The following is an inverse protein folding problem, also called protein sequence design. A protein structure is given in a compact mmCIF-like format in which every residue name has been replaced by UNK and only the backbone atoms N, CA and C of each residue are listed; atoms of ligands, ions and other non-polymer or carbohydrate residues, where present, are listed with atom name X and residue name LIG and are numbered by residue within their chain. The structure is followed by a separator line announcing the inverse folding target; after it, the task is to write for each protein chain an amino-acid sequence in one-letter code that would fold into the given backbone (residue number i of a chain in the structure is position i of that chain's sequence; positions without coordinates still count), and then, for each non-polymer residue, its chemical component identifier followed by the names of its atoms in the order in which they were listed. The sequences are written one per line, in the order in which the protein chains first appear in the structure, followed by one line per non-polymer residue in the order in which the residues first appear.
data_IF_652396428531
#
_entry.id   IF_652396428531
#
_cell.length_a   1.000
_cell.length_b   1.000
_cell.length_c   1.000
_cell.angle_alpha   90.00
_cell.angle_beta   90.00
_cell.angle_gamma   90.00
#
_symmetry.space_group_name_H-M   'P 1'
#
loop_
_entity.id
_entity.type
_entity.pdbx_description
1 polymer ?
#
# COMPACT_ATOMS: atom_id res chain seq x y z
N UNK A 1 -12.95 -9.23 -6.42
CA UNK A 1 -11.96 -8.94 -5.10
C UNK A 1 -13.22 -8.80 -3.76
N UNK A 2 -14.65 -9.10 -4.12
CA UNK A 2 -15.64 -9.39 -3.08
C UNK A 2 -16.30 -11.20 -2.81
N UNK A 3 -16.14 -11.39 -3.98
CA UNK A 3 -16.77 -12.78 -4.47
C UNK A 3 -16.64 -13.97 -3.24
N UNK A 4 -15.55 -13.86 -2.88
CA UNK A 4 -15.33 -14.79 -1.30
C UNK A 4 -16.10 -14.53 -0.23
N UNK A 5 -16.42 -13.03 0.17
CA UNK A 5 -16.80 -12.50 1.54
C UNK A 5 -18.48 -12.72 1.06
N UNK A 6 -18.62 -12.23 -0.12
CA UNK A 6 -20.29 -12.07 -0.50
C UNK A 6 -21.10 -13.54 -0.47
N UNK A 7 -20.56 -14.84 -1.01
CA UNK A 7 -20.48 -15.98 -1.18
C UNK A 7 -20.78 -16.53 0.18
N UNK A 8 -20.03 -16.08 1.32
CA UNK A 8 -20.39 -16.90 2.50
C UNK A 8 -21.30 -16.16 3.27
N UNK A 9 -21.40 -14.62 2.71
CA UNK A 9 -22.93 -14.27 3.58
C UNK A 9 -23.89 -15.02 2.80
N UNK A 10 -23.88 -15.10 1.68
CA UNK A 10 -24.97 -15.72 0.92
C UNK A 10 -25.30 -16.82 1.01
N UNK A 11 -24.44 -17.88 1.03
CA UNK A 11 -24.43 -19.39 1.38
C UNK A 11 -24.76 -20.10 3.07
N UNK A 12 -23.82 -18.93 3.82
CA UNK A 12 -24.82 -19.13 5.00
C UNK A 12 -26.03 -18.57 5.65
N UNK A 13 -26.48 -17.09 5.19
CA UNK A 13 -27.54 -16.90 5.34
C UNK A 13 -28.71 -18.13 4.59
N UNK A 14 -28.52 -18.66 3.37
CA UNK A 14 -29.48 -20.09 3.46
C UNK A 14 -29.28 -21.24 4.35
N UNK A 15 -28.31 -21.58 4.45
CA UNK A 15 -28.07 -22.42 5.36
C UNK A 15 -29.17 -22.07 6.47
N UNK A 16 -28.96 -21.28 7.28
CA UNK A 16 -29.92 -20.88 8.41
C UNK A 16 -31.03 -20.78 8.35
N UNK A 17 -31.33 -20.46 6.96
CA UNK A 17 -32.65 -20.12 6.50
C UNK A 17 -33.55 -21.59 6.64
N UNK A 18 -33.06 -22.59 5.86
CA UNK A 18 -33.13 -23.72 5.46
C UNK A 18 -33.21 -24.46 7.04
N UNK A 19 -32.34 -24.15 7.99
CA UNK A 19 -32.58 -24.74 9.01
C UNK A 19 -32.99 -24.30 10.41
N UNK A 20 -33.81 -23.17 10.10
CA UNK A 20 -35.08 -22.78 11.01
C UNK A 20 -36.88 -22.26 10.15
N UNK A 21 -36.20 -23.47 9.24
CA UNK A 21 -37.71 -23.96 8.39
C UNK A 21 -38.62 -22.25 7.59
N UNK A 22 -37.37 -21.28 7.42
CA UNK A 22 -37.88 -20.13 7.30
C UNK A 22 -37.37 -19.71 5.61
N UNK A 23 -36.93 -20.79 4.94
CA UNK A 23 -36.41 -20.59 3.65
C UNK A 23 -37.35 -20.56 2.65
N UNK A 24 -37.12 -19.81 1.56
CA UNK A 24 -38.04 -19.54 0.48
C UNK A 24 -36.85 -19.46 -0.83
N UNK A 25 -36.90 -20.14 -1.68
CA UNK A 25 -36.18 -20.43 -3.17
C UNK A 25 -36.42 -19.06 -3.92
N UNK A 26 -37.72 -18.35 -4.27
CA UNK A 26 -37.74 -17.03 -4.34
C UNK A 26 -36.75 -16.09 -3.72
N UNK A 27 -36.50 -16.11 -2.20
CA UNK A 27 -36.28 -15.18 -1.76
C UNK A 27 -34.47 -15.39 -1.84
N UNK A 28 -34.14 -16.61 -1.65
CA UNK A 28 -32.68 -17.11 -2.11
C UNK A 28 -32.09 -17.00 -4.00
N UNK A 29 -33.11 -16.85 -4.39
CA UNK A 29 -32.48 -16.20 -5.98
C UNK A 29 -32.90 -14.95 -5.89
N UNK A 30 -33.51 -13.87 -4.98
CA UNK A 30 -33.47 -12.74 -5.36
C UNK A 30 -32.09 -11.95 -4.96
N UNK A 31 -32.15 -12.37 -3.45
CA UNK A 31 -30.58 -12.18 -3.07
C UNK A 31 -29.31 -12.69 -4.00
N UNK A 32 -29.55 -13.91 -4.78
CA UNK A 32 -28.20 -14.11 -5.60
C UNK A 32 -28.53 -13.08 -6.71
N UNK A 33 -29.86 -12.91 -7.57
CA UNK A 33 -29.65 -12.01 -8.38
C UNK A 33 -29.25 -10.36 -8.00
N UNK A 34 -29.85 -10.10 -6.88
CA UNK A 34 -29.29 -8.57 -6.28
C UNK A 34 -27.69 -8.50 -6.09
N UNK A 35 -26.91 -9.27 -5.33
CA UNK A 35 -25.47 -9.44 -5.74
C UNK A 35 -24.89 -9.50 -6.71
N UNK A 36 -25.55 -10.39 -7.72
CA UNK A 36 -25.25 -10.41 -9.27
C UNK A 36 -24.97 -9.01 -9.74
N UNK A 37 -26.14 -8.50 -9.67
CA UNK A 37 -26.84 -6.74 -10.70
C UNK A 37 -25.69 -6.08 -9.82
N UNK A 38 -25.65 -6.08 -8.17
CA UNK A 38 -24.40 -5.37 -7.56
C UNK A 38 -22.88 -5.41 -7.98
N UNK A 39 -22.96 -6.47 -8.21
CA UNK A 39 -21.28 -6.66 -9.05
C UNK A 39 -21.03 -6.69 -10.21
N UNK A 40 -22.16 -6.49 -11.36
CA UNK A 40 -22.24 -6.52 -12.82
C UNK A 40 -22.60 -4.72 -12.48
N UNK A 41 -22.95 -4.05 -12.22
CA UNK A 41 -23.39 -2.26 -11.72
C UNK A 41 -21.52 -1.86 -11.77
N UNK A 42 -21.22 -2.52 -10.48
CA UNK A 42 -19.88 -2.06 -9.71
C UNK A 42 -18.42 -2.42 -10.68
N UNK A 43 -18.68 -3.88 -11.76
CA UNK A 43 -17.96 -4.22 -12.53
C UNK A 43 -17.94 -3.41 -13.88
N UNK A 44 -19.00 -3.11 -14.57
CA UNK A 44 -19.24 -1.99 -15.45
C UNK A 44 -18.82 -0.92 -15.22
N UNK A 45 -19.33 -0.36 -13.99
CA UNK A 45 -18.76 1.30 -13.58
C UNK A 45 -17.01 1.05 -13.71
N UNK A 46 -16.38 0.05 -13.14
CA UNK A 46 -14.63 0.16 -13.38
C UNK A 46 -14.45 -0.46 -15.10
N UNK A 47 -15.02 -1.28 -15.45
CA UNK A 47 -14.38 -1.53 -17.03
C UNK A 47 -14.83 -0.35 -17.61
N UNK A 48 -16.05 1.05 -17.76
CA UNK A 48 -16.22 1.74 -18.10
C UNK A 48 -15.49 2.81 -17.84
N UNK A 49 -14.96 2.83 -16.40
CA UNK A 49 -14.08 3.82 -16.14
C UNK A 49 -12.59 3.54 -16.31
N UNK A 50 -11.82 2.07 -16.82
CA UNK A 50 -11.12 1.99 -17.36
C UNK A 50 -10.73 1.96 -19.22
N UNK A 51 -11.63 2.04 -19.86
CA UNK A 51 -12.52 2.72 -21.18
C UNK A 51 -12.04 3.80 -21.12
N UNK A 52 -12.92 4.34 -20.51
CA UNK A 52 -12.79 6.17 -20.64
C UNK A 52 -11.41 6.48 -20.45
N UNK A 53 -10.86 5.79 -19.71
CA UNK A 53 -9.07 6.26 -19.07
C UNK A 53 -8.17 6.16 -20.32
N UNK A 54 -8.46 5.64 -21.10
CA UNK A 54 -7.81 4.71 -22.03
C UNK A 54 -6.56 3.78 -21.79
N UNK A 55 -7.18 3.18 -20.16
CA UNK A 55 -6.24 2.28 -19.58
C UNK A 55 -6.53 0.93 -19.80
N UNK A 56 -8.01 0.62 -20.25
CA UNK A 56 -8.27 -1.06 -20.81
C UNK A 56 -7.29 -1.81 -21.18
N UNK A 57 -6.98 -1.02 -22.53
CA UNK A 57 -5.49 -2.03 -23.14
C UNK A 57 -4.39 -2.49 -22.20
N UNK A 58 -3.70 -1.80 -21.28
CA UNK A 58 -2.96 -1.25 -20.68
C UNK A 58 -2.73 -2.89 -19.32
N UNK A 59 -4.29 -2.16 -19.10
CA UNK A 59 -4.92 -3.18 -17.89
C UNK A 59 -5.40 -5.37 -18.26
N UNK A 60 -5.57 -5.25 -19.69
CA UNK A 60 -5.24 -7.00 -19.63
C UNK A 60 -3.91 -7.01 -20.14
N UNK A 61 -3.17 -6.55 -20.91
CA UNK A 61 -1.90 -6.28 -20.77
C UNK A 61 -1.11 -7.28 -19.95
N UNK A 62 -1.17 -6.17 -18.75
CA UNK A 62 -0.87 -6.45 -17.37
C UNK A 62 -1.40 -7.89 -16.66
N UNK A 63 -2.97 -8.15 -17.05
CA UNK A 63 -3.29 -9.26 -16.46
C UNK A 63 -3.30 -10.42 -17.28
N UNK A 64 -3.15 -10.39 -18.40
CA UNK A 64 -2.90 -11.78 -18.61
C UNK A 64 -1.15 -12.30 -19.07
N UNK A 65 -0.57 -11.19 -19.29
CA UNK A 65 1.02 -11.12 -19.71
C UNK A 65 2.21 -10.68 -18.52
N UNK A 66 1.82 -10.15 -17.63
CA UNK A 66 2.69 -9.52 -16.37
C UNK A 66 2.30 -10.45 -14.92
N UNK A 67 1.37 -10.84 -15.04
CA UNK A 67 0.73 -10.83 -13.64
C UNK A 67 1.27 -12.74 -12.93
N UNK A 68 1.29 -13.15 -14.11
CA UNK A 68 2.15 -14.65 -13.54
C UNK A 68 3.27 -14.43 -13.58
N UNK A 69 4.23 -13.80 -14.00
CA UNK A 69 5.45 -13.43 -13.53
C UNK A 69 5.70 -13.00 -11.95
N UNK A 70 4.54 -12.09 -12.35
CA UNK A 70 4.89 -11.12 -10.70
C UNK A 70 4.14 -12.05 -10.01
N UNK A 71 3.28 -13.05 -9.96
CA UNK A 71 2.73 -13.82 -8.95
C UNK A 71 3.85 -14.92 -8.20
N UNK A 72 4.50 -15.17 -9.64
CA UNK A 72 5.80 -16.23 -9.21
C UNK A 72 6.95 -15.30 -8.25
N UNK A 73 7.12 -14.23 -8.55
CA UNK A 73 8.47 -13.25 -7.93
C UNK A 73 7.48 -13.08 -6.52
N UNK A 74 6.73 -12.57 -6.37
CA UNK A 74 6.19 -12.20 -4.83
C UNK A 74 5.22 -12.93 -4.34
N UNK A 75 4.59 -14.67 -4.74
CA UNK A 75 3.40 -15.37 -4.63
C UNK A 75 4.53 -16.30 -3.58
N UNK A 76 5.44 -16.64 -3.66
CA UNK A 76 6.05 -17.61 -2.65
C UNK A 76 5.47 -17.75 -1.06
N UNK A 77 5.22 -19.13 -0.19
CA UNK A 77 4.11 -19.01 0.65
C UNK A 77 5.55 -18.33 2.43
N UNK A 78 7.08 -18.09 2.10
CA UNK A 78 7.77 -17.93 3.00
C UNK A 78 7.91 -16.11 2.87
N UNK A 79 7.48 -15.27 1.76
CA UNK A 79 7.30 -14.16 1.39
C UNK A 79 5.98 -13.75 2.40
N UNK A 80 4.62 -14.39 1.67
CA UNK A 80 3.34 -14.37 2.17
C UNK A 80 3.20 -14.33 3.62
N UNK A 81 3.87 -15.30 4.63
CA UNK A 81 3.84 -15.34 5.62
C UNK A 81 4.41 -14.49 6.49
N UNK A 82 5.97 -13.89 5.97
CA UNK A 82 6.52 -12.88 6.77
C UNK A 82 6.04 -11.44 6.65
N UNK A 83 5.47 -11.53 5.20
CA UNK A 83 4.56 -10.19 5.11
C UNK A 83 3.33 -10.20 6.12
N UNK A 84 2.37 -11.37 6.05
CA UNK A 84 1.67 -11.21 7.35
C UNK A 84 2.12 -11.21 8.70
N UNK A 85 2.93 -11.84 8.84
CA UNK A 85 3.72 -11.62 10.24
C UNK A 85 4.16 -10.05 10.49
N UNK A 86 4.61 -9.63 9.78
CA UNK A 86 5.41 -8.18 9.12
C UNK A 86 4.07 -7.53 9.73
N UNK A 87 2.86 -7.40 9.60
CA UNK A 87 1.90 -6.58 9.27
C UNK A 87 1.26 -6.92 10.95
N UNK A 88 1.71 -8.43 11.38
CA UNK A 88 1.18 -8.94 12.55
C UNK A 88 1.82 -7.58 14.04
N UNK A 89 2.95 -7.96 14.02
CA UNK A 89 4.01 -6.73 14.19
C UNK A 89 4.22 -5.25 14.68
N UNK A 90 3.95 -5.02 13.14
CA UNK A 90 3.93 -3.72 12.85
C UNK A 90 2.63 -2.95 13.31
N UNK A 91 1.70 -3.44 13.09
CA UNK A 91 0.24 -2.90 13.18
C UNK A 91 -0.16 -3.03 14.53
N UNK A 92 0.67 -3.45 15.64
CA UNK A 92 0.44 -3.72 17.32
C UNK A 92 0.11 -2.39 17.45
N UNK A 93 -1.03 -2.40 18.58
CA UNK A 93 -1.87 -3.67 18.93
C UNK A 93 -2.94 -3.71 18.06
N UNK A 94 -3.38 -3.09 17.25
CA UNK A 94 -4.16 -2.97 16.44
C UNK A 94 -4.89 -4.68 15.65
N UNK A 95 -3.61 -5.46 14.97
CA UNK A 95 -3.46 -6.65 14.72
C UNK A 95 -3.96 -7.15 15.58
N UNK A 96 -3.96 -7.42 16.79
CA UNK A 96 -4.28 -7.91 17.99
C UNK A 96 -6.07 -8.55 18.31
N UNK A 97 -6.21 -7.36 17.65
CA UNK A 97 -8.07 -7.45 17.64
C UNK A 97 -8.46 -8.61 16.99
N UNK A 98 -7.77 -9.72 15.87
CA UNK A 98 -7.90 -10.52 15.32
C UNK A 98 -8.30 -11.96 16.43
N UNK A 99 -7.11 -11.72 17.38
CA UNK A 99 -6.80 -12.90 18.89
C UNK A 99 -8.35 -13.00 19.64
N UNK A 100 -9.26 -11.97 19.30
CA UNK A 100 -10.34 -11.97 19.81
C UNK A 100 -11.62 -11.98 18.56
N UNK A 101 -11.41 -11.16 17.89
CA UNK A 101 -12.75 -11.32 16.31
C UNK A 101 -12.94 -12.33 16.42
N UNK A 102 -11.57 -13.17 15.75
CA UNK A 102 -11.47 -14.53 15.03
C UNK A 102 -12.51 -15.57 16.26
N UNK A 103 -11.92 -15.41 17.48
CA UNK A 103 -12.63 -16.92 18.37
C UNK A 103 -14.60 -16.04 18.27
N UNK A 104 -14.60 -15.36 18.45
CA UNK A 104 -15.58 -14.28 18.35
C UNK A 104 -16.78 -14.91 17.17
N UNK A 105 -15.64 -14.72 15.69
CA UNK A 105 -16.52 -14.74 14.83
C UNK A 105 -16.95 -16.16 14.67
N UNK A 106 -16.35 -17.39 15.15
CA UNK A 106 -16.46 -18.31 14.79
C UNK A 106 -17.28 -19.11 15.94
N UNK A 107 -17.42 -18.81 17.23
CA UNK A 107 -18.53 -19.21 17.95
C UNK A 107 -19.71 -18.34 17.60
N UNK A 108 -19.94 -17.24 17.39
CA UNK A 108 -21.37 -16.86 16.23
C UNK A 108 -21.78 -17.97 15.53
N UNK A 109 -20.57 -18.39 14.50
CA UNK A 109 -21.04 -19.65 13.55
C UNK A 109 -21.41 -20.62 13.81
N UNK A 110 -20.93 -21.14 15.42
CA UNK A 110 -20.97 -22.14 15.82
C UNK A 110 -22.41 -22.58 16.57
N UNK A 111 -22.48 -21.39 17.13
CA UNK A 111 -23.84 -20.73 17.96
C UNK A 111 -25.03 -21.35 16.90
N UNK A 112 -25.30 -20.14 15.43
CA UNK A 112 -25.82 -20.66 14.52
C UNK A 112 -26.25 -22.14 13.63
N UNK A 113 -25.09 -22.87 14.11
CA UNK A 113 -25.43 -24.04 13.92
C UNK A 113 -25.64 -24.83 14.86
N UNK A 114 -26.15 -24.85 16.17
CA UNK A 114 -27.25 -25.06 17.43
C UNK A 114 -28.68 -25.22 16.89
N UNK A 115 -28.74 -26.40 17.37
CA UNK A 115 -30.02 -26.99 17.01
C UNK A 115 -31.12 -25.30 17.31
N UNK A 116 -32.17 -24.93 16.86
CA UNK A 116 -32.69 -24.10 17.57
C UNK A 116 -33.34 -24.03 19.15
N UNK A 117 -33.11 -23.67 20.09
CA UNK A 117 -33.62 -23.65 21.33
C UNK A 117 -35.00 -22.72 21.53
N UNK A 118 -35.75 -23.21 22.01
CA UNK A 118 -36.91 -22.97 22.47
C UNK A 118 -37.22 -21.66 22.76
N UNK A 119 -36.47 -20.74 22.61
CA UNK A 119 -36.06 -19.45 23.49
C UNK A 119 -35.97 -18.32 22.10
N UNK A 120 -37.16 -17.26 22.19
CA UNK A 120 -37.11 -16.30 21.95
C UNK A 120 -35.81 -16.10 20.30
N UNK A 121 -36.11 -16.01 19.26
CA UNK A 121 -34.86 -15.11 18.38
C UNK A 121 -34.42 -14.24 18.73
N UNK A 122 -32.97 -13.69 19.15
CA UNK A 122 -33.06 -12.97 19.34
C UNK A 122 -32.75 -11.93 18.36
N UNK A 123 -33.26 -10.98 18.24
CA UNK A 123 -33.47 -10.25 16.93
C UNK A 123 -32.20 -9.97 15.77
N UNK A 124 -31.28 -9.68 17.26
CA UNK A 124 -29.73 -9.57 16.36
C UNK A 124 -28.84 -11.30 16.03
N UNK A 125 -29.16 -12.16 16.36
CA UNK A 125 -28.62 -13.26 16.12
C UNK A 125 -27.69 -13.54 14.24
N UNK A 126 -29.03 -12.90 13.56
CA UNK A 126 -28.59 -13.51 11.87
C UNK A 126 -27.47 -12.36 11.46
N UNK A 127 -27.66 -10.77 11.96
CA UNK A 127 -27.17 -10.16 11.61
C UNK A 127 -25.23 -10.42 12.04
N UNK A 128 -25.04 -10.89 13.63
CA UNK A 128 -24.23 -11.10 14.12
C UNK A 128 -23.41 -12.26 13.37
N UNK A 129 -24.42 -13.42 12.69
CA UNK A 129 -23.24 -14.22 11.74
C UNK A 129 -23.07 -13.64 10.57
N UNK A 130 -23.99 -12.78 9.75
CA UNK A 130 -23.64 -12.10 8.52
C UNK A 130 -22.36 -11.70 8.88
N UNK A 131 -22.11 -10.69 10.11
CA UNK A 131 -21.19 -9.76 10.01
C UNK A 131 -19.85 -10.82 9.96
N UNK A 132 -20.27 -12.11 11.11
CA UNK A 132 -19.01 -12.88 11.67
C UNK A 132 -18.51 -13.62 10.39
N UNK A 133 -19.49 -13.87 9.30
CA UNK A 133 -19.05 -14.61 8.13
C UNK A 133 -18.21 -13.72 7.08
N UNK A 134 -18.90 -12.63 6.97
CA UNK A 134 -18.46 -11.61 6.32
C UNK A 134 -16.67 -11.09 6.76
N UNK A 135 -16.36 -11.05 7.91
CA UNK A 135 -15.18 -10.91 8.84
C UNK A 135 -13.92 -12.12 8.17
N UNK A 136 -14.92 -13.32 8.59
CA UNK A 136 -13.61 -14.70 8.64
C UNK A 136 -13.17 -15.04 6.92
N UNK A 137 -14.25 -14.96 6.18
CA UNK A 137 -14.35 -14.93 4.50
C UNK A 137 -13.07 -13.53 3.70
N UNK A 138 -13.43 -12.28 4.86
CA UNK A 138 -12.66 -11.09 4.51
C UNK A 138 -11.09 -11.83 4.40
N UNK A 139 -10.84 -12.00 6.22
CA UNK A 139 -9.85 -12.05 6.63
C UNK A 139 -9.15 -13.39 6.01
N UNK A 140 -9.69 -14.47 5.42
CA UNK A 140 -8.85 -15.61 4.76
C UNK A 140 -8.69 -15.18 3.10
N UNK A 141 -9.32 -14.58 2.54
CA UNK A 141 -8.98 -13.75 1.22
C UNK A 141 -8.00 -12.61 1.45
N UNK A 142 -7.48 -12.15 2.43
CA UNK A 142 -6.58 -11.06 2.55
C UNK A 142 -5.59 -11.59 2.67
N UNK A 143 -5.25 -12.89 3.43
CA UNK A 143 -4.63 -13.27 3.91
C UNK A 143 -3.66 -14.50 3.53
N UNK A 144 -4.70 -14.99 2.41
CA UNK A 144 -4.48 -16.47 1.94
C UNK A 144 -4.05 -16.46 0.65
N UNK A 145 -5.02 -15.22 0.08
CA UNK A 145 -5.42 -15.46 -1.71
C UNK A 145 -4.88 -14.30 -2.10
N UNK A 146 -4.85 -12.70 -1.41
CA UNK A 146 -4.16 -11.57 -1.86
C UNK A 146 -3.17 -11.58 -1.41
N UNK A 147 -1.91 -11.05 -2.24
CA UNK A 147 -0.58 -9.91 -0.91
C UNK A 147 -1.39 -9.01 -0.01
N UNK A 148 -0.81 -9.69 1.14
CA UNK A 148 -1.23 -8.98 2.34
C UNK A 148 -0.39 -7.91 2.28
N UNK A 149 -0.47 -6.88 1.57
CA UNK A 149 -0.61 -4.99 1.61
C UNK A 149 -1.31 -4.60 2.74
N UNK A 150 -0.91 -3.73 3.16
CA UNK A 150 -1.70 -3.09 4.48
C UNK A 150 -2.95 -1.97 4.10
N UNK A 151 -3.42 -2.15 3.07
CA UNK A 151 -4.40 -1.36 2.51
C UNK A 151 -5.72 -2.84 2.24
N UNK A 152 -5.09 -4.04 1.81
CA UNK A 152 -6.27 -5.14 1.85
C UNK A 152 -6.03 -5.96 3.23
N UNK A 153 -5.40 -5.73 4.51
CA UNK A 153 -5.57 -5.94 5.72
C UNK A 153 -6.38 -5.36 6.80
N UNK A 154 -6.42 -3.96 6.24
CA UNK A 154 -7.67 -2.54 6.79
C UNK A 154 -9.08 -2.89 6.63
N UNK A 155 -9.55 -3.67 5.74
CA UNK A 155 -10.54 -3.93 5.97
C UNK A 155 -11.23 -5.06 7.08
N UNK A 156 -10.66 -6.54 6.67
CA UNK A 156 -11.14 -6.93 8.07
C UNK A 156 -10.87 -6.68 9.40
N UNK A 157 -9.84 -5.61 8.94
CA UNK A 157 -9.32 -5.14 10.63
C UNK A 157 -10.89 -4.16 11.10
N UNK A 158 -11.46 -3.23 10.15
CA UNK A 158 -12.31 -2.40 10.48
C UNK A 158 -13.87 -3.38 10.34
N UNK A 159 -13.81 -4.74 9.78
CA UNK A 159 -15.58 -5.29 9.77
C UNK A 159 -14.71 -6.69 11.63
N UNK A 160 -13.76 -6.33 11.73
CA UNK A 160 -13.42 -6.79 13.45
C UNK A 160 -13.35 -5.94 14.14
N UNK A 161 -13.08 -4.81 14.10
CA UNK A 161 -13.82 -3.83 14.94
C UNK A 161 -15.47 -3.86 15.10
N UNK A 162 -16.02 -3.58 14.02
CA UNK A 162 -18.06 -3.61 14.32
C UNK A 162 -18.08 -4.83 14.61
N UNK A 163 -17.35 -5.83 14.58
CA UNK A 163 -17.55 -7.32 15.57
C UNK A 163 -18.01 -7.30 17.06
N UNK A 164 -16.51 -6.40 17.36
CA UNK A 164 -16.74 -6.99 18.70
C UNK A 164 -17.66 -5.33 19.05
N UNK A 165 -18.06 -4.68 18.43
CA UNK A 165 -18.74 -3.41 19.13
C UNK A 165 -20.20 -3.59 19.11
N UNK A 166 -21.03 -4.56 17.81
CA UNK A 166 -21.56 -5.31 17.97
C UNK A 166 -22.35 -6.72 18.95
N UNK A 167 -21.09 -6.90 19.60
CA UNK A 167 -20.77 -7.95 20.51
C UNK A 167 -21.44 -7.09 21.53
N UNK A 168 -20.44 -6.18 22.53
CA UNK A 168 -20.98 -5.53 23.51
C UNK A 168 -22.57 -4.94 23.82
N UNK A 169 -22.72 -5.21 22.54
CA UNK A 169 -24.53 -4.25 22.98
C UNK A 169 -25.01 -5.52 22.97
N UNK A 170 -24.70 -6.73 22.73
CA UNK A 170 -26.01 -8.10 23.11
C UNK A 170 -24.91 -8.89 24.12
N UNK A 171 -23.71 -8.66 24.42
CA UNK A 171 -23.34 -9.15 25.44
C UNK A 171 -22.81 -7.98 26.62
N UNK A 172 -23.49 -8.47 27.85
CA UNK A 172 -22.98 -7.67 28.83
C UNK A 172 -20.99 -8.20 29.35
N UNK A 173 -20.12 -7.35 28.94
CA UNK A 173 -18.42 -7.90 28.90
C UNK A 173 -18.56 -8.18 30.19
N UNK A 174 -17.94 -9.42 30.64
CA UNK A 174 -17.33 -9.18 31.99
C UNK A 174 -16.51 -8.20 32.42
N UNK A 175 -16.34 -7.61 34.09
CA UNK A 175 -15.59 -6.68 33.94
C UNK A 175 -13.95 -7.18 33.61
N UNK A 176 -13.17 -8.57 33.72
CA UNK A 176 -12.10 -9.06 32.79
C UNK A 176 -11.87 -8.16 31.55
N UNK A 177 -12.98 -8.58 30.89
CA UNK A 177 -13.22 -8.15 29.41
C UNK A 177 -12.85 -6.90 28.99
N UNK A 178 -13.92 -5.96 30.05
CA UNK A 178 -13.90 -4.13 30.10
C UNK A 178 -12.66 -4.41 30.43
N UNK A 179 -11.76 -4.49 31.69
CA UNK A 179 -10.65 -4.27 31.98
C UNK A 179 -9.98 -4.23 30.45
N UNK A 180 -9.57 -5.32 29.70
CA UNK A 180 -8.93 -6.08 28.56
C UNK A 180 -9.07 -4.99 27.62
N UNK A 181 -10.47 -4.34 27.72
CA UNK A 181 -10.38 -3.49 26.38
C UNK A 181 -10.44 -2.35 26.78
N UNK A 182 -10.03 -1.70 27.62
CA UNK A 182 -9.50 -0.44 28.78
C UNK A 182 -8.10 -0.43 28.12
N UNK A 183 -7.91 -1.30 28.72
CA UNK A 183 -6.18 -1.93 28.40
C UNK A 183 -5.87 -1.66 27.02
N UNK A 184 -6.34 -2.60 25.96
CA UNK A 184 -5.98 -2.36 25.07
C UNK A 184 -6.35 -0.92 24.30
N UNK A 185 -7.77 -0.24 24.51
CA UNK A 185 -7.47 1.06 23.90
C UNK A 185 -6.38 2.20 24.75
N UNK A 186 -5.96 1.77 25.84
CA UNK A 186 -4.75 2.58 26.42
C UNK A 186 -3.63 2.39 25.69
N UNK A 187 -3.16 1.23 25.30
CA UNK A 187 -1.93 0.78 24.77
C UNK A 187 -1.81 1.12 23.20
N UNK A 188 -2.92 1.21 22.77
CA UNK A 188 -3.47 1.50 21.27
C UNK A 188 -3.06 3.09 21.42
N UNK A 189 -3.66 3.99 22.35
CA UNK A 189 -3.75 5.27 22.45
C UNK A 189 -2.16 5.28 22.91
N UNK A 190 -1.25 5.38 23.57
CA UNK A 190 0.11 5.16 23.83
C UNK A 190 1.41 4.68 22.57
N UNK A 191 0.43 3.98 21.57
CA UNK A 191 1.71 3.33 20.62
C UNK A 191 1.04 4.46 19.52
N UNK A 192 -0.02 4.67 19.04
CA UNK A 192 -0.21 5.80 18.49
C UNK A 192 0.52 5.80 16.91
N UNK A 193 0.46 6.11 16.11
CA UNK A 193 1.40 7.24 15.69
C UNK A 193 0.97 8.60 15.77
N UNK A 194 -0.28 9.28 15.34
CA UNK A 194 -0.91 10.53 15.92
C UNK A 194 -0.99 10.97 17.21
N UNK A 195 -1.10 9.89 18.12
CA UNK A 195 -0.42 10.53 19.90
C UNK A 195 0.87 10.92 20.39
N UNK A 196 1.95 11.09 19.17
CA UNK A 196 3.26 11.04 19.31
C UNK A 196 3.22 12.18 19.18
N UNK A 197 3.84 13.38 20.18
CA UNK A 197 4.20 14.51 20.88
C UNK A 197 4.65 15.31 19.79
N UNK A 198 5.46 14.76 19.07
CA UNK A 198 6.23 15.06 17.55
C UNK A 198 4.67 15.25 16.20
N UNK A 199 3.76 14.17 15.78
CA UNK A 199 2.86 14.38 15.32
C UNK A 199 1.86 15.19 15.84
N UNK A 200 1.13 15.39 16.90
CA UNK A 200 0.26 16.30 17.73
C UNK A 200 0.99 18.28 17.13
N UNK A 201 2.12 17.97 17.90
CA UNK A 201 2.96 19.61 16.99
C UNK A 201 3.18 19.61 16.00
N UNK A 202 3.06 18.93 14.79
CA UNK A 202 2.55 19.08 13.28
C UNK A 202 0.88 19.99 13.35
N UNK A 203 0.01 19.22 13.79
CA UNK A 203 -1.01 20.14 13.45
C UNK A 203 -1.66 20.78 13.26
N UNK A 204 -0.80 21.96 13.88
CA UNK A 204 -0.78 23.45 13.89
C UNK A 204 -0.38 24.32 12.72
N UNK A 205 0.85 23.46 12.05
CA UNK A 205 1.87 23.83 10.99
C UNK A 205 0.55 22.91 9.41
N UNK A 206 -0.57 22.02 10.03
CA UNK A 206 -1.19 21.46 8.92
C UNK A 206 -1.91 22.34 8.45
N UNK A 207 -2.44 23.27 9.33
CA UNK A 207 -3.90 23.89 9.38
C UNK A 207 -3.05 25.41 8.41
N UNK A 208 -1.92 26.13 8.85
CA UNK A 208 -1.52 27.03 8.84
C UNK A 208 -0.58 27.16 7.38
N UNK A 209 0.44 25.96 7.02
CA UNK A 209 1.15 26.02 6.11
C UNK A 209 0.95 24.63 4.96
N UNK A 210 -0.18 24.13 5.63
CA UNK A 210 -0.87 23.09 4.26
C UNK A 210 -0.36 21.66 4.00
N UNK A 211 0.44 21.51 2.40
CA UNK A 211 1.13 20.20 2.23
C UNK A 211 2.53 20.97 1.94
N UNK A 212 3.33 21.53 2.76
CA UNK A 212 4.77 21.82 2.32
C UNK A 212 5.68 19.83 2.25
N UNK A 213 7.08 20.47 1.88
CA UNK A 213 7.61 19.30 2.01
C UNK A 213 8.16 19.06 3.37
N UNK A 214 8.24 20.40 4.10
CA UNK A 214 8.75 20.16 5.42
C UNK A 214 7.92 19.54 6.46
N UNK A 215 6.58 19.96 6.46
CA UNK A 215 5.62 19.51 6.81
C UNK A 215 4.97 17.71 6.82
N UNK A 216 5.45 17.17 5.11
CA UNK A 216 5.38 16.08 4.88
C UNK A 216 6.13 15.12 5.77
N UNK A 217 7.51 15.54 5.66
CA UNK A 217 8.68 14.81 6.28
C UNK A 217 8.30 15.14 8.01
N UNK A 218 7.80 15.92 8.49
CA UNK A 218 7.53 15.45 9.72
C UNK A 218 6.38 14.63 10.26
N UNK A 219 5.43 14.70 9.55
CA UNK A 219 4.35 13.86 9.16
C UNK A 219 4.23 12.48 9.10
N UNK A 220 5.95 11.98 8.47
CA UNK A 220 6.04 10.80 7.94
C UNK A 220 6.37 10.19 8.93
N UNK A 221 6.10 9.32 9.32
CA UNK A 221 6.40 8.40 10.46
C UNK A 221 7.25 7.59 10.65
N UNK A 222 8.30 7.58 11.70
CA UNK A 222 9.93 7.51 11.69
C UNK A 222 9.53 5.74 11.47
N UNK A 223 8.65 4.92 11.90
CA UNK A 223 8.39 3.54 11.71
C UNK A 223 8.32 2.79 10.23
N UNK A 224 8.25 4.02 9.10
CA UNK A 224 8.33 3.76 7.59
C UNK A 224 9.50 4.09 6.83
N UNK A 225 10.62 5.18 7.41
CA UNK A 225 11.60 6.00 7.20
C UNK A 225 12.48 4.97 7.13
N UNK A 226 12.91 3.40 7.39
CA UNK A 226 13.33 2.31 7.07
C UNK A 226 13.06 1.25 6.00
N UNK A 227 11.46 1.58 5.80
CA UNK A 227 11.06 0.82 4.88
C UNK A 227 11.07 1.35 3.25
N UNK A 228 11.36 0.55 2.75
CA UNK A 228 11.15 0.73 0.91
C UNK A 228 10.37 1.93 0.58
N UNK A 229 10.57 2.87 -0.29
CA UNK A 229 9.64 2.89 -1.17
C UNK A 229 9.47 4.84 -0.05
N UNK A 230 9.63 5.09 0.93
CA UNK A 230 8.85 6.06 1.22
C UNK A 230 10.14 7.27 0.76
N UNK A 231 9.41 8.20 -0.04
CA UNK A 231 10.13 9.97 0.17
C UNK A 231 10.39 10.70 0.86
N UNK A 232 11.83 11.43 0.64
CA UNK A 232 12.26 12.82 1.63
C UNK A 232 11.83 13.58 0.81
N UNK A 233 10.46 14.10 1.25
CA UNK A 233 10.31 15.36 0.63
C UNK A 233 11.22 17.17 0.52
N UNK A 234 11.36 17.54 1.95
CA UNK A 234 12.21 18.16 1.69
C UNK A 234 13.78 17.89 0.27
N UNK A 235 14.42 16.84 0.18
CA UNK A 235 15.47 16.79 -0.39
C UNK A 235 14.91 16.14 -2.04
N UNK A 236 13.78 15.80 -2.03
CA UNK A 236 12.87 15.44 -3.57
C UNK A 236 12.47 17.00 -3.68
N UNK A 237 12.25 18.10 -3.47
CA UNK A 237 11.69 19.07 -3.51
C UNK A 237 13.19 19.70 -3.94
N UNK A 238 14.12 19.95 -3.36
CA UNK A 238 15.23 20.62 -4.22
C UNK A 238 15.80 19.53 -5.40
N UNK A 239 15.25 18.22 -5.67
CA UNK A 239 15.35 17.59 -6.93
C UNK A 239 14.58 18.31 -7.88
N UNK A 240 13.37 18.67 -7.54
CA UNK A 240 12.54 18.99 -8.01
C UNK A 240 12.51 20.66 -8.55
N UNK A 241 13.59 21.65 -7.99
CA UNK A 241 13.85 23.02 -8.33
C UNK A 241 15.39 22.58 -9.36
N UNK A 242 15.49 21.83 -9.01
CA UNK A 242 17.28 21.43 -9.83
C UNK A 242 16.56 20.76 -11.62
N UNK A 243 15.58 20.09 -11.41
CA UNK A 243 14.73 19.94 -13.07
C UNK A 243 14.11 20.78 -13.01
N UNK A 244 13.46 21.23 -12.45
CA UNK A 244 12.97 22.73 -12.84
C UNK A 244 13.56 24.05 -14.02
N UNK A 245 14.75 23.82 -12.79
CA UNK A 245 15.84 25.01 -13.50
C UNK A 245 16.82 24.22 -15.12
N UNK A 246 16.16 22.88 -15.08
CA UNK A 246 16.95 22.50 -16.63
C UNK A 246 15.84 22.43 -17.50
N UNK A 247 14.92 22.88 -17.38
CA UNK A 247 14.02 23.17 -18.13
C UNK A 247 13.44 21.53 -18.87
N UNK A 248 12.79 20.91 -17.94
CA UNK A 248 12.19 19.51 -18.21
C UNK A 248 10.97 19.70 -18.68
N UNK A 249 10.83 18.19 -19.75
CA UNK A 249 9.33 18.48 -20.39
C UNK A 249 9.03 16.65 -20.40
N UNK A 250 7.85 16.51 -20.56
CA UNK A 250 6.81 15.02 -20.46
C UNK A 250 8.41 14.37 -21.21
N UNK A 251 8.29 13.07 -21.24
CA UNK A 251 9.11 12.44 -21.65
C UNK A 251 10.80 12.17 -20.90
N UNK A 252 11.04 13.38 -20.30
CA UNK A 252 12.64 13.28 -20.30
C UNK A 252 12.91 13.07 -19.05
N UNK A 253 12.18 12.51 -17.98
CA UNK A 253 11.98 12.28 -16.63
C UNK A 253 11.87 10.41 -16.69
N UNK A 254 13.11 9.82 -16.42
CA UNK A 254 12.66 8.47 -15.82
C UNK A 254 13.12 8.33 -13.85
N UNK A 255 12.01 8.71 -13.08
CA UNK A 255 12.04 7.93 -11.92
C UNK A 255 12.33 6.45 -11.73
N UNK A 256 13.54 6.29 -11.07
CA UNK A 256 14.10 4.52 -10.83
C UNK A 256 13.56 3.82 -9.62
N UNK A 257 13.49 4.68 -8.60
CA UNK A 257 12.79 4.15 -7.54
C UNK A 257 11.53 4.48 -6.80
N UNK A 258 10.60 4.02 -6.42
CA UNK A 258 8.98 4.37 -6.01
C UNK A 258 9.02 5.94 -5.08
N UNK A 259 9.98 5.78 -4.49
CA UNK A 259 10.21 7.09 -3.43
C UNK A 259 10.65 8.03 -3.89
N UNK A 260 10.77 8.92 -5.63
CA UNK A 260 11.08 9.70 -6.54
C UNK A 260 9.86 9.82 -7.15
N UNK A 261 8.92 8.95 -7.63
CA UNK A 261 7.63 9.24 -8.82
C UNK A 261 6.83 10.07 -8.20
N UNK A 262 7.18 10.36 -7.09
CA UNK A 262 6.23 11.92 -6.92
C UNK A 262 6.77 13.20 -7.74
N UNK A 263 7.84 13.09 -8.11
CA UNK A 263 8.27 14.29 -9.38
C UNK A 263 7.75 14.82 -10.18
N UNK A 264 6.77 13.21 -11.46
CA UNK A 264 6.38 13.22 -11.89
C UNK A 264 4.81 14.67 -11.69
N UNK A 265 4.40 14.56 -10.48
CA UNK A 265 3.15 15.31 -9.84
C UNK A 265 3.62 16.71 -9.62
N UNK A 266 4.83 16.50 -9.07
CA UNK A 266 5.36 17.96 -8.64
C UNK A 266 5.86 18.16 -9.83
N UNK A 267 6.74 17.87 -10.93
CA UNK A 267 6.48 18.83 -12.12
C UNK A 267 5.81 19.03 -13.24
N UNK A 268 4.74 18.36 -13.28
CA UNK A 268 3.55 18.46 -13.83
C UNK A 268 3.88 17.62 -15.17
N UNK A 269 4.71 16.91 -15.28
CA UNK A 269 5.35 16.07 -16.31
C UNK A 269 4.80 14.53 -16.48
N UNK A 270 4.75 13.88 -17.73
CA UNK A 270 4.42 12.72 -17.98
C UNK A 270 6.03 11.47 -18.16
N UNK A 271 6.32 10.57 -17.67
CA UNK A 271 7.30 9.93 -17.46
C UNK A 271 7.65 9.49 -19.15
N UNK A 272 9.13 9.09 -18.73
CA UNK A 272 10.19 8.55 -20.41
C UNK A 272 9.69 7.31 -20.82
N UNK A 273 9.06 6.24 -19.92
CA UNK A 273 8.49 5.57 -20.62
C UNK A 273 6.78 5.16 -19.27
N UNK A 274 6.51 4.16 -19.65
CA UNK A 274 5.28 3.32 -19.17
C UNK A 274 5.61 2.93 -17.88
N UNK A 275 6.62 2.71 -17.30
CA UNK A 275 7.17 2.00 -16.14
C UNK A 275 7.73 3.73 -15.14
N UNK A 276 6.61 3.96 -14.47
CA UNK A 276 6.65 4.73 -13.77
C UNK A 276 7.91 4.80 -12.51
N UNK A 277 8.52 3.44 -12.10
CA UNK A 277 9.74 3.44 -10.96
C UNK A 277 10.20 1.91 -11.43
N UNK A 278 10.77 2.40 -12.61
CA UNK A 278 11.96 1.21 -13.21
C UNK A 278 12.46 -0.08 -12.39
N UNK A 279 13.42 0.52 -11.32
CA UNK A 279 14.03 -0.76 -10.33
C UNK A 279 12.82 -1.38 -9.75
N UNK A 280 11.89 -1.47 -9.66
CA UNK A 280 10.88 -2.97 -8.88
C UNK A 280 10.38 -3.30 -9.95
N UNK A 281 10.10 -3.24 -11.11
CA UNK A 281 10.00 -3.27 -12.51
C UNK A 281 10.54 -4.63 -13.27
N UNK A 282 11.85 -4.10 -12.87
CA UNK A 282 13.15 -4.63 -13.61
C UNK A 282 13.19 -6.17 -12.21
N UNK A 283 13.06 -5.63 -10.47
CA UNK A 283 12.91 -7.00 -9.94
C UNK A 283 11.70 -7.84 -10.01
N UNK A 284 10.92 -7.60 -10.40
CA UNK A 284 9.78 -8.27 -10.07
C UNK A 284 9.24 -9.02 -11.35
N UNK A 285 9.80 -8.79 -12.42
CA UNK A 285 9.93 -9.36 -14.39
C UNK A 285 11.30 -9.33 -14.44
N UNK A 286 12.28 -10.44 -13.68
CA UNK A 286 13.48 -10.25 -14.43
C UNK A 286 13.27 -11.46 -16.08
N UNK A 287 12.48 -11.57 -16.02
CA UNK A 287 12.59 -12.32 -17.76
C UNK A 287 12.23 -11.40 -18.72
N UNK A 288 11.90 -10.30 -18.50
CA UNK A 288 10.99 -9.34 -19.37
C UNK A 288 12.20 -7.35 -18.88
N UNK A 289 13.71 -8.27 -18.50
CA UNK A 289 14.66 -6.76 -18.31
C UNK A 289 14.63 -6.13 -19.28
N UNK A 290 15.03 -6.93 -20.84
CA UNK A 290 15.53 -6.00 -22.22
C UNK A 290 14.10 -5.39 -22.23
N UNK A 291 13.07 -5.68 -22.70
CA UNK A 291 12.11 -5.24 -22.65
C UNK A 291 11.48 -4.13 -22.07
N UNK A 292 11.94 -3.97 -20.91
CA UNK A 292 11.69 -2.99 -20.33
C UNK A 292 13.32 -1.73 -19.96
N UNK A 293 13.91 -2.19 -20.24
CA UNK A 293 15.11 -1.32 -20.37
C UNK A 293 14.91 -0.46 -21.62
N UNK A 294 14.41 -1.04 -22.78
CA UNK A 294 14.82 -1.19 -24.18
C UNK A 294 13.32 0.05 -24.24
N UNK A 295 12.28 0.06 -23.19
CA UNK A 295 11.22 1.08 -23.77
C UNK A 295 11.94 2.11 -22.46
N UNK A 296 12.52 2.26 -21.60
CA UNK A 296 12.60 3.00 -20.81
C UNK A 296 13.91 4.16 -21.98
N UNK A 297 14.94 3.75 -22.51
CA UNK A 297 15.82 4.02 -23.52
C UNK A 297 15.63 4.42 -24.80
N UNK A 298 14.49 3.59 -25.10
CA UNK A 298 13.68 4.45 -26.24
C UNK A 298 12.66 5.50 -25.71
N UNK A 299 12.46 6.35 -25.15
CA UNK A 299 11.75 7.12 -24.20
C UNK A 299 12.69 8.13 -24.27
N UNK A 300 13.88 8.03 -24.70
CA UNK A 300 15.24 8.73 -24.56
C UNK A 300 14.90 10.07 -22.87
N UNK A 301 14.81 9.42 -21.91
CA UNK A 301 15.15 10.12 -20.39
C UNK A 301 16.51 10.90 -20.33
N UNK A 302 15.96 12.63 -20.21
CA UNK A 302 17.37 13.16 -20.25
C UNK A 302 18.18 13.51 -18.92
N UNK A 303 17.56 13.11 -17.92
CA UNK A 303 17.11 12.73 -16.16
C UNK A 303 17.05 11.22 -15.99
N UNK A 304 17.57 10.77 -14.97
CA UNK A 304 17.49 9.40 -13.96
C UNK A 304 17.49 10.11 -12.97
N UNK A 305 16.43 9.69 -11.87
CA UNK A 305 16.50 9.87 -10.36
C UNK A 305 16.16 8.67 -9.93
N UNK A 306 17.66 8.32 -9.24
CA UNK A 306 17.79 7.14 -8.19
C UNK A 306 17.66 7.53 -6.36
N UNK A 307 17.32 6.59 -5.99
CA UNK A 307 17.66 6.94 -4.75
C UNK A 307 18.47 6.05 -3.89
N UNK A 308 19.13 6.20 -3.13
CA UNK A 308 20.50 5.42 -2.76
C UNK A 308 20.43 4.59 -1.64
N UNK A 309 19.39 4.86 -0.92
CA UNK A 309 18.93 3.86 -0.28
C UNK A 309 17.84 2.94 -0.59
N UNK A 310 17.13 2.79 -1.37
CA UNK A 310 16.81 1.81 -2.19
C UNK A 310 18.00 0.43 -3.23
N UNK A 311 18.83 1.20 -2.90
CA UNK A 311 20.02 0.89 -4.37
C UNK A 311 21.06 -0.07 -3.02
N UNK A 312 20.96 0.16 -1.31
CA UNK A 312 21.52 -0.21 -0.43
C UNK A 312 22.13 0.40 0.69
N UNK A 313 22.31 1.66 0.03
CA UNK A 313 22.82 2.69 1.36
C UNK A 313 22.15 2.60 2.16
N UNK A 314 23.11 2.37 3.51
CA UNK A 314 22.54 2.55 5.03
C UNK A 314 21.85 3.99 4.91
N UNK A 315 20.64 3.76 5.60
CA UNK A 315 19.91 5.41 5.68
C UNK A 315 20.61 5.56 7.38
N UNK A 316 21.47 4.96 7.66
CA UNK A 316 22.09 5.19 8.89
C UNK A 316 23.80 6.17 8.46
N UNK A 317 24.36 5.33 7.68
CA UNK A 317 25.61 6.25 6.57
C UNK A 317 24.88 7.69 6.33
N UNK A 318 24.17 7.84 5.13
CA UNK A 318 22.73 9.29 4.71
C UNK A 318 22.62 9.72 5.75
N UNK A 319 22.51 9.68 6.91
CA UNK A 319 22.38 10.99 7.84
C UNK A 319 23.60 11.45 8.23
N UNK A 320 25.20 11.13 8.33
CA UNK A 320 26.05 11.77 9.20
C UNK A 320 26.81 11.67 7.30
N UNK A 321 26.52 11.65 6.29
CA UNK A 321 26.83 12.15 5.10
C UNK A 321 27.25 13.46 4.74
N UNK A 322 28.32 13.71 5.03
CA UNK A 322 29.13 15.42 4.60
C UNK A 322 29.28 15.30 3.00
N UNK A 323 28.92 14.68 2.49
CA UNK A 323 28.29 14.76 1.07
C UNK A 323 27.07 14.73 0.61
N UNK A 324 26.82 14.89 1.62
CA UNK A 324 25.36 14.91 1.27
C UNK A 324 23.91 15.50 -0.23
N UNK A 325 24.73 16.47 -0.26
CA UNK A 325 24.45 17.68 -1.57
C UNK A 325 24.96 18.06 -2.63
N UNK A 326 26.76 17.13 -2.36
CA UNK A 326 27.31 16.73 -3.22
C UNK A 326 26.87 16.13 -4.52
N UNK A 327 27.24 16.39 -5.75
CA UNK A 327 27.02 15.74 -7.05
C UNK A 327 27.76 14.42 -7.69
N UNK A 328 28.60 13.69 -6.01
CA UNK A 328 29.44 12.60 -6.27
C UNK A 328 28.78 11.22 -5.45
N UNK A 329 29.55 10.07 -5.88
CA UNK A 329 28.86 8.83 -5.23
C UNK A 329 29.29 8.90 -3.73
N UNK A 330 27.77 8.43 -3.07
CA UNK A 330 28.06 8.30 -1.56
C UNK A 330 29.05 7.50 -1.46
N UNK A 331 30.01 7.72 -0.44
CA UNK A 331 31.00 7.28 0.53
C UNK A 331 30.33 5.84 0.90
N UNK A 332 31.32 4.78 0.90
CA UNK A 332 30.94 3.11 1.27
C UNK A 332 29.73 2.60 0.42
N UNK A 333 29.48 3.12 -0.51
CA UNK A 333 28.18 2.13 -1.74
C UNK A 333 29.28 1.87 -2.66
N UNK A 334 29.05 1.11 -2.89
CA UNK A 334 29.93 0.28 -4.71
C UNK A 334 29.85 0.56 -5.54
N UNK A 335 30.82 1.31 -6.39
CA UNK A 335 30.26 1.54 -7.51
C UNK A 335 29.44 0.15 -8.65
N UNK A 336 28.42 0.82 -9.15
CA UNK A 336 28.11 -0.04 -10.36
C UNK A 336 28.25 0.56 -11.90
N UNK A 337 30.06 0.66 -12.31
CA UNK A 337 29.72 1.20 -13.87
C UNK A 337 29.35 1.13 -14.93
N UNK A 338 28.94 -0.32 -14.57
CA UNK A 338 28.37 -1.32 -15.80
C UNK A 338 27.11 -1.38 -15.85
N UNK A 339 26.29 -0.58 -14.98
CA UNK A 339 24.68 -0.87 -14.87
C UNK A 339 23.87 0.33 -15.05
N UNK A 340 22.94 0.81 -16.01
CA UNK A 340 22.11 1.76 -15.87
C UNK A 340 21.46 1.82 -14.36
N UNK A 341 21.25 2.86 -13.77
CA UNK A 341 21.70 3.86 -14.95
C UNK A 341 22.77 5.20 -13.49
N UNK A 342 23.52 3.63 -12.81
CA UNK A 342 25.10 3.75 -12.47
C UNK A 342 25.97 4.17 -12.99
N UNK A 343 25.73 3.90 -14.09
CA UNK A 343 27.02 4.36 -15.27
C UNK A 343 26.66 5.66 -15.66
N UNK A 344 25.99 6.42 -15.26
CA UNK A 344 25.64 7.55 -15.86
C UNK A 344 26.13 8.92 -15.15
N UNK A 345 26.63 9.96 -15.68
CA UNK A 345 27.65 11.40 -14.68
C UNK A 345 26.10 11.28 -13.81
N UNK A 346 26.82 11.61 -12.50
CA UNK A 346 25.85 12.11 -11.38
C UNK A 346 25.64 13.49 -11.64
N UNK A 347 25.16 14.65 -11.67
CA UNK A 347 24.51 15.80 -12.25
C UNK A 347 23.89 16.75 -10.85
N UNK A 348 23.25 16.01 -9.96
CA UNK A 348 22.76 16.73 -8.81
C UNK A 348 22.59 15.93 -7.64
N UNK A 349 22.77 16.24 -6.74
CA UNK A 349 22.40 15.42 -5.25
C UNK A 349 21.73 16.10 -4.43
N UNK A 350 20.57 15.16 -4.14
CA UNK A 350 20.20 16.43 -2.79
C UNK A 350 19.39 15.21 -1.77
N UNK A 351 20.58 14.75 -0.37
CA UNK A 351 19.93 13.85 0.34
C UNK A 351 20.39 12.38 -0.14
N UNK A 352 19.35 11.91 -0.01
CA UNK A 352 19.17 10.44 -0.78
C UNK A 352 19.44 9.99 -2.36
N UNK A 353 18.70 11.09 -2.66
CA UNK A 353 18.40 11.42 -4.09
C UNK A 353 19.65 11.78 -4.90
N UNK A 354 19.65 10.91 -6.29
CA UNK A 354 21.09 11.20 -7.09
C UNK A 354 20.15 11.73 -8.31
N UNK A 355 20.59 12.23 -9.29
CA UNK A 355 20.18 12.80 -10.63
C UNK A 355 21.53 12.47 -11.41
N UNK A 356 21.35 11.69 -12.18
CA UNK A 356 22.44 11.29 -13.66
C UNK A 356 21.55 11.53 -14.96
N UNK A 357 22.40 12.35 -15.62
CA UNK A 357 22.29 12.56 -17.09
C UNK A 357 22.54 11.89 -17.72
N UNK A 358 21.56 11.57 -18.64
CA UNK A 358 21.75 10.18 -19.81
C UNK A 358 21.75 11.13 -21.13
N UNK A 359 22.45 10.57 -21.98
CA UNK A 359 23.09 11.01 -23.04
C UNK A 359 24.53 11.82 -23.23
N UNK A 360 25.04 12.37 -24.58
CA UNK A 360 25.81 13.53 -24.53
C UNK A 360 26.18 14.70 -23.74
N UNK A 361 24.96 14.96 -22.87
CA UNK A 361 24.86 16.25 -22.17
C UNK A 361 25.57 15.99 -20.89
N UNK A 362 26.95 15.81 -21.42
CA UNK A 362 27.62 16.93 -20.35
C UNK A 362 27.29 17.43 -20.17
N UNK A 363 26.24 18.49 -18.71
CA UNK A 363 26.26 19.88 -18.31
C UNK A 363 27.48 20.71 -18.74
N UNK A 364 27.36 22.08 -19.63
CA UNK A 364 28.36 23.15 -19.12
C UNK A 364 28.82 23.30 -17.81
N UNK A 365 29.91 22.69 -17.38
CA UNK A 365 30.88 23.04 -16.43
C UNK A 365 30.58 24.68 -15.94
N UNK A 366 29.40 24.39 -14.92
CA UNK A 366 29.24 25.60 -13.80
C UNK A 366 30.86 26.31 -13.80
N UNK A 367 31.07 27.39 -14.61
CA UNK A 367 31.76 28.58 -14.41
C UNK A 367 31.94 28.89 -13.01
N UNK A 368 32.77 28.32 -12.20
CA UNK A 368 33.37 28.72 -10.58
C UNK A 368 34.67 28.56 -10.61
N UNK A 369 35.57 29.10 -12.23
CA UNK A 369 36.56 30.08 -12.13
C UNK A 369 36.71 31.25 -12.83
N UNK A 370 36.12 32.37 -12.01
CA UNK A 370 36.20 33.57 -12.62
C UNK A 370 35.71 34.13 -11.48
N UNK A 371 36.42 34.77 -10.67
CA UNK A 371 36.82 35.52 -9.57
C UNK A 371 37.74 36.04 -8.34
N UNK A 372 38.86 35.93 -8.31
CA UNK A 372 39.91 36.32 -7.62
C UNK A 372 39.65 36.41 -6.18
#
# INVERSE_FOLDING_TARGET
YVIIPAAACWLGGMIIALRRGVFRASTATCDAAGLLIGGLIAGGAGCWWLSATGSWAPFWEIVLHWSGEYRTSVGGWGLRLATNLSYYVYYAPWSLLALVAVPLAVRNCIDALAPPAKVSPDSGAAGRLLLSLLYLAWLVQASLIQLSHEYVLAVPLMIGLALLVAWDRVARPSPGMQGALALFVLVALAVHPLARPRALAAWPLCASAGSTPEVKDRLSTGAKRSVMGEAHWQDLAKVADFLRSQNIHDGELACWDDSSQALYTQLHISPSSRFVHVANWLVFFPSRRQEIMHDVLAGRPRFVVTDVQMAGYSAFLARDDHQRDEAVWPDGMPPRPDQFPWNQPIVFRAGRYLVFAVGDESLPASSTEASR
#
